data_IF_208737937031
#
_entry.id   IF_208737937031
#
_cell.length_a   1.000
_cell.length_b   1.000
_cell.length_c   1.000
_cell.angle_alpha   90.00
_cell.angle_beta   90.00
_cell.angle_gamma   90.00
#
_symmetry.space_group_name_H-M   'P 1'
#
loop_
_entity.id
_entity.type
_entity.pdbx_description
1 polymer ?
#
# COMPACT_ATOMS: atom_id res chain seq x y z
N UNK A 1 13.33 -17.60 -7.94
CA UNK A 1 13.42 -16.52 -7.71
C UNK A 1 13.78 -16.65 -5.76
N UNK A 2 14.92 -16.93 -5.42
CA UNK A 2 15.12 -17.64 -3.78
C UNK A 2 16.49 -16.52 -3.26
N UNK A 3 17.59 -15.61 -4.13
CA UNK A 3 18.41 -15.16 -4.27
C UNK A 3 19.02 -13.62 -3.52
N UNK A 4 17.51 -12.88 -3.34
CA UNK A 4 17.52 -11.54 -2.94
C UNK A 4 17.81 -11.53 -1.33
N UNK A 5 17.54 -12.25 -0.64
CA UNK A 5 17.48 -12.66 1.23
C UNK A 5 19.40 -12.59 1.20
N UNK A 6 20.18 -13.35 0.23
CA UNK A 6 21.23 -13.70 0.79
C UNK A 6 22.13 -12.09 0.97
N UNK A 7 21.57 -11.47 -0.62
CA UNK A 7 22.22 -9.86 -0.63
C UNK A 7 22.57 -8.90 0.76
N UNK A 8 21.54 -8.49 0.62
CA UNK A 8 20.51 -7.71 2.15
C UNK A 8 21.47 -8.05 3.08
N UNK A 9 21.60 -9.06 3.40
CA UNK A 9 22.65 -9.38 4.72
C UNK A 9 23.83 -8.41 5.08
N UNK A 10 24.58 -8.70 3.57
CA UNK A 10 26.10 -8.03 3.52
C UNK A 10 26.10 -6.89 3.80
N UNK A 11 25.18 -5.68 3.11
CA UNK A 11 25.58 -4.21 3.25
C UNK A 11 25.07 -3.15 4.56
N UNK A 12 24.93 -3.88 5.70
CA UNK A 12 24.59 -3.37 6.78
C UNK A 12 25.96 -3.21 7.34
N UNK A 13 26.59 -1.84 7.60
CA UNK A 13 28.19 -1.26 8.19
C UNK A 13 27.46 -1.39 9.70
N UNK A 14 27.53 -2.67 10.19
CA UNK A 14 27.47 -2.37 11.81
C UNK A 14 28.00 -3.91 11.91
N UNK A 15 28.82 -3.26 13.58
CA UNK A 15 29.21 -5.23 14.40
C UNK A 15 28.53 -6.02 14.84
N UNK A 16 27.63 -6.76 13.90
CA UNK A 16 26.68 -7.52 14.16
C UNK A 16 27.18 -8.68 13.96
N UNK A 17 25.98 -9.94 14.34
CA UNK A 17 26.31 -10.95 14.31
C UNK A 17 25.54 -10.86 13.17
N UNK A 18 25.94 -12.44 12.18
CA UNK A 18 24.95 -12.87 10.83
C UNK A 18 23.79 -12.78 11.43
N UNK A 19 23.70 -13.63 12.67
CA UNK A 19 22.21 -14.05 13.27
C UNK A 19 21.37 -13.26 13.27
N UNK A 20 21.99 -12.44 14.28
CA UNK A 20 21.79 -10.80 14.71
C UNK A 20 21.16 -9.69 13.44
N UNK A 21 21.84 -10.13 12.25
CA UNK A 21 21.47 -9.53 10.73
C UNK A 21 20.32 -10.24 10.05
N UNK A 22 20.57 -11.44 10.19
CA UNK A 22 18.85 -11.97 9.86
C UNK A 22 17.81 -11.65 10.56
N UNK A 23 17.77 -11.49 11.85
CA UNK A 23 16.43 -11.56 12.67
C UNK A 23 16.19 -9.88 12.47
N UNK A 24 17.40 -9.13 12.61
CA UNK A 24 17.00 -7.64 11.92
C UNK A 24 16.42 -7.75 10.39
N UNK A 25 16.61 -8.27 9.23
CA UNK A 25 15.98 -8.65 8.13
C UNK A 25 15.11 -9.32 7.99
N UNK A 26 14.36 -9.57 8.72
CA UNK A 26 13.40 -10.80 9.12
C UNK A 26 12.31 -9.76 9.93
N UNK A 27 12.77 -9.22 10.63
CA UNK A 27 11.66 -7.69 11.22
C UNK A 27 11.39 -6.91 10.70
N UNK A 28 12.56 -6.21 9.45
CA UNK A 28 12.03 -5.70 8.49
C UNK A 28 11.02 -6.01 7.52
N UNK A 29 11.46 -6.98 6.78
CA UNK A 29 10.41 -8.02 6.19
C UNK A 29 8.68 -7.74 6.87
N UNK A 30 9.23 -8.06 7.84
CA UNK A 30 7.79 -8.05 8.83
C UNK A 30 6.75 -6.86 8.57
N UNK A 31 7.42 -5.57 8.68
CA UNK A 31 7.04 -4.27 8.40
C UNK A 31 6.68 -3.95 6.93
N UNK A 32 7.27 -4.45 5.77
CA UNK A 32 7.15 -4.39 4.76
C UNK A 32 5.58 -4.73 4.11
N UNK A 33 5.40 -6.13 4.75
CA UNK A 33 4.51 -7.38 4.57
C UNK A 33 2.81 -7.04 4.32
N UNK A 34 2.66 -5.59 5.64
CA UNK A 34 1.20 -5.62 5.87
C UNK A 34 1.07 -4.04 5.11
N UNK A 35 -0.02 -3.34 4.79
CA UNK A 35 -0.24 -2.06 4.43
C UNK A 35 -0.24 -1.04 5.66
N UNK A 36 0.71 -0.40 5.55
CA UNK A 36 0.95 0.69 6.92
C UNK A 36 -0.48 1.38 7.01
N UNK A 37 -1.00 1.66 6.32
CA UNK A 37 -2.28 2.79 6.52
C UNK A 37 -3.54 2.12 5.22
N UNK A 38 -5.12 2.27 6.29
CA UNK A 38 -6.16 2.12 5.21
C UNK A 38 -7.39 3.05 5.65
N UNK A 39 -7.42 3.91 4.42
CA UNK A 39 -8.45 4.81 5.20
C UNK A 39 -10.02 4.39 4.50
N UNK A 40 -10.88 3.91 5.57
CA UNK A 40 -12.64 4.30 5.05
C UNK A 40 -13.09 5.24 5.17
N UNK A 41 -13.53 5.69 3.94
CA UNK A 41 -14.99 6.66 3.89
C UNK A 41 -16.04 6.39 3.33
N UNK A 42 -17.18 6.95 4.10
CA UNK A 42 -18.35 7.03 3.94
C UNK A 42 -19.13 8.24 4.25
N UNK A 43 -19.84 8.73 2.76
CA UNK A 43 -20.09 10.24 2.75
C UNK A 43 -21.72 10.18 2.33
N UNK A 44 -22.17 11.18 2.21
CA UNK A 44 -23.76 11.13 1.87
C UNK A 44 -23.28 12.21 0.20
N UNK A 45 -24.02 11.87 -0.58
CA UNK A 45 -23.95 11.90 -1.97
C UNK A 45 -25.48 12.62 -2.61
N UNK A 46 -25.68 13.98 -2.92
CA UNK A 46 -26.76 14.54 -3.00
C UNK A 46 -26.78 13.99 -4.66
N UNK A 47 -27.70 13.31 -5.27
CA UNK A 47 -28.02 12.76 -6.69
C UNK A 47 -28.71 14.23 -7.49
N UNK A 48 -28.93 14.45 -8.42
CA UNK A 48 -30.06 15.62 -9.08
C UNK A 48 -31.07 15.37 -9.51
N UNK A 49 -31.60 13.84 -8.93
CA UNK A 49 -33.30 12.99 -8.48
C UNK A 49 -33.17 14.02 -7.69
N UNK A 50 -32.61 14.29 -6.76
CA UNK A 50 -33.21 14.97 -5.38
C UNK A 50 -32.63 13.55 -4.00
N UNK A 51 -32.51 12.96 -4.39
CA UNK A 51 -32.23 11.90 -3.53
C UNK A 51 -30.92 11.53 -3.10
N UNK A 52 -30.05 11.21 -1.97
CA UNK A 52 -29.37 10.64 -0.93
C UNK A 52 -28.93 9.12 -0.99
N UNK A 53 -28.01 9.41 -1.76
CA UNK A 53 -27.06 7.82 -1.97
C UNK A 53 -25.70 7.70 -1.08
N UNK A 54 -25.71 7.09 -0.17
CA UNK A 54 -24.36 6.57 0.37
C UNK A 54 -23.28 6.08 -0.30
N UNK A 55 -22.03 6.79 -0.34
CA UNK A 55 -20.50 6.39 -0.73
C UNK A 55 -19.92 5.35 0.18
N UNK A 56 -19.64 4.77 -0.69
CA UNK A 56 -18.25 4.04 0.29
C UNK A 56 -16.90 3.95 -0.20
N UNK A 57 -15.75 4.05 0.05
CA UNK A 57 -14.39 4.04 -0.50
C UNK A 57 -13.64 3.62 0.48
N UNK A 58 -12.10 3.31 -0.27
CA UNK A 58 -11.25 2.82 0.73
C UNK A 58 -9.89 3.01 0.08
N UNK A 59 -9.30 4.08 0.59
CA UNK A 59 -7.50 4.34 0.41
C UNK A 59 -6.64 3.57 1.24
N UNK A 60 -5.91 2.58 0.65
CA UNK A 60 -5.22 2.06 1.26
C UNK A 60 -3.47 2.60 0.81
N UNK A 61 -2.11 3.16 1.69
CA UNK A 61 -1.21 3.36 1.60
C UNK A 61 -0.48 2.18 2.60
N UNK A 62 0.36 2.06 1.60
CA UNK A 62 1.60 0.74 1.97
C UNK A 62 2.56 1.14 2.81
N UNK A 63 3.25 2.03 1.97
CA UNK A 63 4.52 2.59 2.50
C UNK A 63 4.86 3.95 2.72
N UNK A 64 4.94 4.67 3.55
CA UNK A 64 5.51 5.96 4.03
C UNK A 64 6.80 6.84 3.80
N UNK A 65 7.51 5.50 3.36
CA UNK A 65 9.52 5.87 3.62
C UNK A 65 9.42 6.89 2.22
N UNK A 66 9.13 6.86 1.49
CA UNK A 66 9.51 8.41 0.15
C UNK A 66 7.66 9.10 0.09
N UNK A 67 7.63 10.04 0.75
CA UNK A 67 6.36 11.24 0.68
C UNK A 67 6.54 12.23 -0.27
N UNK A 68 5.58 12.11 -1.12
CA UNK A 68 4.56 12.11 -0.61
C UNK A 68 3.87 10.68 -1.40
N UNK A 69 2.79 9.62 -1.22
CA UNK A 69 2.30 8.48 -0.83
C UNK A 69 1.60 8.57 -2.52
N UNK A 70 1.94 8.19 -3.68
CA UNK A 70 1.37 8.14 -5.03
C UNK A 70 0.44 7.50 -5.11
N UNK A 71 -0.93 7.70 -5.33
CA UNK A 71 -2.02 7.19 -5.52
C UNK A 71 -3.26 7.60 -6.36
N UNK A 72 -4.09 7.52 -7.12
CA UNK A 72 -5.03 8.45 -8.34
C UNK A 72 -5.98 7.08 -8.31
N UNK A 73 -7.36 7.96 -8.91
CA UNK A 73 -8.66 7.53 -9.02
C UNK A 73 -9.16 6.13 -9.94
N UNK A 74 -9.89 5.34 -9.06
CA UNK A 74 -10.44 3.74 -9.67
C UNK A 74 -11.71 3.93 -8.81
N UNK A 75 -12.49 3.65 -10.13
CA UNK A 75 -13.85 4.03 -9.84
C UNK A 75 -14.65 2.42 -10.50
N UNK A 76 -15.08 1.87 -9.48
CA UNK A 76 -15.78 0.46 -9.78
C UNK A 76 -16.68 0.30 -8.73
N UNK A 77 -17.94 -1.13 -9.33
CA UNK A 77 -18.76 -1.36 -8.37
C UNK A 77 -18.32 -2.31 -8.20
N UNK A 78 -17.17 -3.07 -8.08
CA UNK A 78 -16.77 -4.17 -7.59
C UNK A 78 -15.84 -4.30 -6.56
N UNK A 79 -15.32 -2.66 -6.23
CA UNK A 79 -14.03 -2.67 -5.53
C UNK A 79 -14.69 -3.21 -4.20
N UNK A 80 -13.10 -3.93 -3.51
CA UNK A 80 -13.20 -4.47 -2.04
C UNK A 80 -12.02 -4.44 -1.21
N UNK A 81 -11.85 -4.24 -0.16
CA UNK A 81 -10.58 -3.61 0.56
C UNK A 81 -9.24 -4.56 0.23
N UNK A 82 -9.44 -5.73 0.44
CA UNK A 82 -8.77 -6.77 -0.12
C UNK A 82 -7.63 -6.57 -1.23
N UNK A 83 -8.60 -5.84 -2.53
CA UNK A 83 -7.96 -5.75 -3.66
C UNK A 83 -7.29 -4.31 -3.82
N UNK A 84 -7.67 -3.49 -2.73
CA UNK A 84 -7.06 -2.25 -2.46
C UNK A 84 -5.66 -2.37 -2.09
N UNK A 85 -5.77 -3.28 -0.57
CA UNK A 85 -4.50 -3.69 -0.19
C UNK A 85 -3.28 -4.36 -1.16
N UNK A 86 -3.98 -5.11 -1.90
CA UNK A 86 -2.84 -5.94 -3.26
C UNK A 86 -2.53 -4.97 -3.88
N UNK A 87 -3.19 -4.04 -4.68
CA UNK A 87 -2.72 -3.20 -5.11
C UNK A 87 -1.88 -1.80 -4.80
N UNK A 88 -1.97 -1.63 -3.43
CA UNK A 88 -1.21 -0.36 -2.74
C UNK A 88 0.31 -1.00 -2.45
N UNK A 89 0.30 -2.66 -2.43
CA UNK A 89 1.37 -3.17 -2.37
C UNK A 89 1.84 -3.21 -3.45
N UNK A 90 1.24 -3.78 -4.49
CA UNK A 90 2.30 -3.22 -6.29
C UNK A 90 2.37 -2.48 -6.55
N UNK A 91 1.53 -1.30 -6.36
CA UNK A 91 2.18 0.22 -6.23
C UNK A 91 3.64 0.52 -5.62
N UNK A 92 3.75 0.01 -4.51
CA UNK A 92 5.15 0.43 -3.77
C UNK A 92 6.10 -0.58 -4.68
N UNK A 93 6.00 -1.57 -4.68
CA UNK A 93 7.01 -2.21 -5.62
C UNK A 93 7.13 -1.68 -6.85
N UNK A 94 6.06 -1.64 -7.83
CA UNK A 94 5.89 -0.42 -9.31
C UNK A 94 6.54 0.75 -9.08
N UNK A 95 5.97 1.67 -8.09
CA UNK A 95 6.75 3.09 -7.97
C UNK A 95 8.45 3.23 -8.17
N UNK A 96 8.91 1.78 -7.94
CA UNK A 96 10.58 1.80 -8.21
C UNK A 96 10.87 2.65 -9.29
N UNK A 97 9.89 1.84 -10.73
CA UNK A 97 9.84 2.47 -11.90
C UNK A 97 8.89 3.59 -12.60
N UNK A 98 7.92 3.82 -12.16
CA UNK A 98 7.49 4.62 -12.70
C UNK A 98 6.20 5.58 -11.91
N UNK A 99 6.48 6.94 -12.03
CA UNK A 99 5.53 8.31 -11.33
C UNK A 99 4.17 7.96 -11.75
N UNK A 100 3.21 7.46 -11.22
CA UNK A 100 1.81 7.02 -11.50
C UNK A 100 0.84 7.48 -9.94
N UNK A 101 -0.58 7.30 -10.22
CA UNK A 101 -1.18 8.11 -9.10
C UNK A 101 -2.68 6.75 -9.16
N UNK A 102 -2.50 5.62 -8.03
CA UNK A 102 -3.66 4.47 -7.82
C UNK A 102 -3.93 4.90 -6.40
N UNK A 103 -5.53 4.89 -5.88
CA UNK A 103 -6.35 5.64 -4.72
C UNK A 103 -7.93 5.45 -5.77
N UNK A 104 -8.60 4.37 -4.31
CA UNK A 104 -9.63 3.68 -5.14
C UNK A 104 -11.25 4.51 -4.55
N UNK A 105 -11.97 4.87 -5.54
CA UNK A 105 -13.25 5.33 -4.76
C UNK A 105 -14.45 4.60 -5.37
N UNK A 106 -15.41 4.14 -4.65
CA UNK A 106 -16.25 3.40 -5.19
C UNK A 106 -17.62 4.56 -5.32
N UNK A 107 -17.75 4.77 -6.14
CA UNK A 107 -18.50 5.22 -6.80
C UNK A 107 -20.15 4.86 -7.14
N UNK A 108 -21.05 4.83 -6.45
CA UNK A 108 -22.78 4.81 -6.69
C UNK A 108 -23.46 6.09 -6.56
#
# INVERSE_FOLDING_TARGET
MADGGRQTCEEFKGKLSMEEKREKVRGYLGILGPCHSVLEVCFPLKRDSGKYVMINGWRAQHSHHRTPCKGGIRFSLDVSLDEVKALSALMTLNVLLWMSLLVVLKLV
#
